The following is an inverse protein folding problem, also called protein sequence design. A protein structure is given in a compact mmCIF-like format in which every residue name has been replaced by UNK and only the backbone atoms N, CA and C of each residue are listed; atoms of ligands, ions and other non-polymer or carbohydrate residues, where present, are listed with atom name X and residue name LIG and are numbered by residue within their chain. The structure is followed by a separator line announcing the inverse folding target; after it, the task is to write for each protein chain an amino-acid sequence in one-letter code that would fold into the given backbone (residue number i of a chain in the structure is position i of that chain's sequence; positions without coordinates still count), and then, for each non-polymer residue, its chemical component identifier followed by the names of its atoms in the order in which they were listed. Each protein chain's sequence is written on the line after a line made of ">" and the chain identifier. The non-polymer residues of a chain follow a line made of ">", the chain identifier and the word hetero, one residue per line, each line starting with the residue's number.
data_IF_842123786353
#
_entry.id   IF_842123786353
#
_cell.length_a   1.000
_cell.length_b   1.000
_cell.length_c   1.000
_cell.angle_alpha   90.00
_cell.angle_beta   90.00
_cell.angle_gamma   90.00
#
_symmetry.space_group_name_H-M   'P 1'
#
loop_
_entity.id
_entity.type
_entity.pdbx_description
1 polymer ?
#
# COMPACT_ATOMS: atom_id res chain seq x y z
N UNK A 1 20.81 -34.79 -71.89
CA UNK A 1 19.57 -34.50 -71.09
C UNK A 1 19.82 -35.93 -69.77
N UNK A 2 19.44 -35.24 -68.63
CA UNK A 2 19.56 -36.53 -67.58
C UNK A 2 18.02 -36.63 -66.71
N UNK A 3 17.76 -37.19 -67.11
CA UNK A 3 16.32 -37.74 -66.84
C UNK A 3 16.30 -38.64 -65.76
N UNK A 4 17.37 -39.54 -66.07
CA UNK A 4 17.10 -40.88 -65.01
C UNK A 4 18.00 -40.53 -63.43
N UNK A 5 18.42 -39.83 -63.33
CA UNK A 5 18.63 -38.92 -62.37
C UNK A 5 17.76 -38.38 -61.31
N UNK A 6 16.20 -37.62 -61.81
CA UNK A 6 15.27 -37.12 -61.59
C UNK A 6 13.96 -37.81 -60.82
N UNK A 7 14.00 -38.94 -61.15
CA UNK A 7 13.40 -40.11 -60.39
C UNK A 7 13.89 -40.47 -58.88
N UNK A 8 15.57 -40.66 -59.01
CA UNK A 8 16.05 -41.04 -57.61
C UNK A 8 16.00 -39.88 -56.84
N UNK A 9 15.84 -39.02 -56.90
CA UNK A 9 16.26 -37.63 -56.16
C UNK A 9 14.39 -37.62 -55.83
N UNK A 10 13.19 -37.57 -56.92
CA UNK A 10 12.21 -37.13 -56.28
C UNK A 10 11.70 -38.69 -55.18
N UNK A 11 12.38 -39.39 -56.00
CA UNK A 11 12.25 -41.10 -54.41
C UNK A 11 12.19 -40.47 -53.07
N UNK A 12 13.47 -39.99 -53.02
CA UNK A 12 14.27 -39.54 -51.83
C UNK A 12 13.69 -38.48 -51.05
N UNK A 13 12.87 -37.25 -51.92
CA UNK A 13 12.34 -36.16 -51.41
C UNK A 13 11.11 -36.69 -50.84
N UNK A 14 10.46 -37.95 -51.59
CA UNK A 14 9.31 -37.71 -51.30
C UNK A 14 9.16 -38.87 -49.49
N UNK A 15 10.45 -39.62 -49.26
CA UNK A 15 10.48 -40.33 -48.23
C UNK A 15 10.84 -39.01 -47.09
N UNK A 16 11.59 -38.26 -47.57
CA UNK A 16 11.83 -37.01 -46.61
C UNK A 16 10.31 -36.36 -45.72
N UNK A 17 9.68 -36.22 -46.98
CA UNK A 17 8.50 -35.69 -46.77
C UNK A 17 7.29 -36.28 -46.15
N UNK A 18 7.50 -37.44 -46.41
CA UNK A 18 6.64 -38.29 -45.48
C UNK A 18 7.37 -38.39 -44.03
N UNK A 19 8.23 -38.37 -43.34
CA UNK A 19 9.19 -38.83 -42.50
C UNK A 19 8.44 -37.66 -41.73
N UNK A 20 8.52 -35.86 -42.11
CA UNK A 20 8.16 -34.99 -41.65
C UNK A 20 6.77 -34.75 -41.58
N UNK A 21 5.99 -35.11 -42.60
CA UNK A 21 4.52 -35.11 -42.17
C UNK A 21 4.70 -36.31 -41.03
N UNK A 22 4.85 -37.21 -40.64
CA UNK A 22 4.76 -38.49 -39.49
C UNK A 22 4.90 -37.64 -38.47
N UNK A 23 6.08 -36.93 -38.25
CA UNK A 23 6.97 -35.93 -37.16
C UNK A 23 5.68 -34.69 -36.99
N UNK A 24 5.36 -34.38 -37.62
CA UNK A 24 4.33 -33.04 -37.24
C UNK A 24 2.82 -33.89 -37.08
N UNK A 25 2.48 -34.97 -37.77
CA UNK A 25 1.41 -35.48 -36.84
C UNK A 25 1.37 -35.97 -35.24
N UNK A 26 2.88 -36.83 -35.11
CA UNK A 26 3.15 -37.30 -33.78
C UNK A 26 2.90 -35.84 -33.09
N UNK A 27 3.90 -34.51 -33.13
CA UNK A 27 3.79 -33.52 -32.39
C UNK A 27 2.49 -32.93 -31.83
N UNK A 28 1.31 -32.63 -32.68
CA UNK A 28 -0.20 -32.62 -33.03
C UNK A 28 -0.65 -33.67 -32.19
N UNK A 29 -0.06 -34.86 -31.95
CA UNK A 29 -1.04 -35.84 -31.11
C UNK A 29 -0.57 -35.63 -29.62
N UNK A 30 0.65 -35.07 -29.05
CA UNK A 30 1.69 -35.19 -28.54
C UNK A 30 1.15 -33.82 -27.73
N UNK A 31 0.58 -33.07 -28.33
CA UNK A 31 0.02 -31.61 -28.38
C UNK A 31 -1.69 -31.79 -27.04
N UNK A 32 -2.02 -32.35 -28.08
CA UNK A 32 -3.44 -32.72 -28.11
C UNK A 32 -3.90 -33.27 -27.19
N UNK A 33 -3.05 -34.63 -26.43
CA UNK A 33 -2.92 -35.21 -25.32
C UNK A 33 -1.91 -35.19 -24.37
N UNK A 34 -2.00 -34.13 -24.41
CA UNK A 34 -1.77 -32.67 -23.07
C UNK A 34 0.04 -32.59 -22.56
N UNK A 35 0.86 -33.14 -23.10
CA UNK A 35 1.94 -32.43 -22.74
C UNK A 35 2.11 -31.52 -22.65
N UNK A 36 1.70 -30.16 -23.38
CA UNK A 36 1.86 -28.73 -23.00
C UNK A 36 0.55 -28.34 -21.71
N UNK A 37 -0.55 -29.30 -21.58
CA UNK A 37 -1.05 -29.03 -20.32
C UNK A 37 -0.30 -29.30 -19.24
N UNK A 38 0.70 -30.41 -19.16
CA UNK A 38 1.14 -30.78 -17.61
C UNK A 38 2.76 -29.99 -17.77
N UNK A 39 2.80 -29.48 -18.32
CA UNK A 39 4.57 -28.64 -18.04
C UNK A 39 3.67 -27.31 -17.91
N UNK A 40 2.14 -26.77 -18.02
CA UNK A 40 1.70 -25.74 -17.41
C UNK A 40 1.83 -25.42 -16.11
N UNK A 41 1.40 -26.75 -15.52
CA UNK A 41 1.08 -27.14 -14.48
C UNK A 41 2.34 -27.30 -13.58
N UNK A 42 3.38 -27.57 -14.07
CA UNK A 42 4.51 -27.81 -13.11
C UNK A 42 5.09 -26.42 -12.79
N UNK A 43 4.98 -25.30 -13.85
CA UNK A 43 5.34 -24.31 -13.77
C UNK A 43 4.21 -23.01 -12.72
N UNK A 44 2.76 -23.60 -12.36
CA UNK A 44 2.06 -22.50 -11.68
C UNK A 44 2.68 -23.13 -10.38
N UNK A 45 3.51 -23.50 -9.88
CA UNK A 45 3.34 -23.84 -8.38
C UNK A 45 3.49 -22.94 -7.70
N UNK A 46 2.28 -22.80 -6.26
CA UNK A 46 2.54 -22.04 -5.52
C UNK A 46 3.31 -21.30 -5.14
N UNK A 47 3.03 -19.42 -5.95
CA UNK A 47 3.99 -18.89 -5.04
C UNK A 47 3.44 -18.54 -3.45
N UNK A 48 3.99 -19.08 -2.47
CA UNK A 48 4.05 -18.62 -1.39
C UNK A 48 3.90 -17.10 -1.03
N UNK A 49 2.55 -16.41 -1.00
CA UNK A 49 2.30 -15.04 0.02
C UNK A 49 2.43 -15.36 1.07
N UNK A 50 4.14 -15.32 1.72
CA UNK A 50 4.16 -15.01 3.01
C UNK A 50 3.40 -14.13 3.42
N UNK A 51 1.99 -14.71 4.21
CA UNK A 51 1.24 -13.31 3.85
C UNK A 51 2.25 -12.75 5.86
N UNK A 52 1.84 -11.26 5.53
CA UNK A 52 2.58 -10.57 6.56
C UNK A 52 1.84 -10.75 7.49
N UNK A 53 2.79 -11.81 8.42
CA UNK A 53 2.29 -12.30 10.05
C UNK A 53 2.33 -10.85 10.89
N UNK A 54 0.70 -10.63 10.90
CA UNK A 54 0.77 -9.31 11.85
C UNK A 54 1.82 -9.21 13.11
N UNK A 55 2.03 -8.31 13.06
CA UNK A 55 3.13 -7.68 14.04
C UNK A 55 2.07 -7.95 15.47
N UNK A 56 2.54 -9.09 15.99
CA UNK A 56 2.11 -8.97 17.58
C UNK A 56 2.54 -7.45 18.45
N UNK A 57 1.42 -7.43 18.53
CA UNK A 57 1.68 -6.23 19.58
C UNK A 57 2.57 -6.06 20.28
N UNK A 58 3.92 -5.40 20.39
CA UNK A 58 4.47 -5.33 21.54
C UNK A 58 4.08 -5.43 22.66
N UNK A 59 4.25 -6.18 23.40
CA UNK A 59 3.36 -6.57 24.61
C UNK A 59 4.12 -5.13 25.29
N UNK A 60 3.58 -4.22 25.26
CA UNK A 60 3.83 -2.31 26.49
C UNK A 60 4.77 -3.26 27.50
N UNK A 61 6.33 -2.88 27.15
CA UNK A 61 6.57 -2.63 28.79
C UNK A 61 6.00 -2.22 29.88
N UNK A 62 5.86 -3.07 30.90
CA UNK A 62 5.28 -2.12 32.38
C UNK A 62 5.47 -0.67 32.28
N UNK A 63 4.86 0.33 31.92
CA UNK A 63 5.01 1.85 32.16
C UNK A 63 6.23 1.73 33.39
N UNK A 64 6.91 3.06 33.72
CA UNK A 64 8.01 2.79 34.50
C UNK A 64 7.38 3.18 35.50
N UNK A 65 7.40 3.23 36.89
CA UNK A 65 6.44 3.51 37.90
C UNK A 65 6.47 5.34 37.83
N UNK A 66 5.56 5.80 38.12
CA UNK A 66 5.61 7.34 37.86
C UNK A 66 6.74 7.99 38.99
N UNK A 67 7.95 8.61 38.21
CA UNK A 67 8.65 9.57 39.17
C UNK A 67 7.48 10.49 40.28
N UNK A 68 7.60 9.80 41.44
CA UNK A 68 7.43 11.07 42.46
C UNK A 68 8.14 12.52 42.15
N UNK A 69 8.14 13.21 41.87
CA UNK A 69 8.74 14.67 41.56
C UNK A 69 8.47 15.22 42.84
N UNK A 70 9.25 14.92 43.92
CA UNK A 70 8.75 15.81 45.20
C UNK A 70 8.39 17.40 45.02
N UNK A 71 7.23 17.96 45.25
CA UNK A 71 6.91 19.26 44.82
C UNK A 71 8.04 20.59 45.42
N UNK A 72 8.61 21.42 44.74
CA UNK A 72 9.54 22.28 45.48
C UNK A 72 8.63 22.75 46.87
N UNK A 73 9.59 22.97 47.45
CA UNK A 73 9.22 23.92 48.70
C UNK A 73 8.92 25.06 48.10
N UNK A 74 7.41 24.96 48.61
CA UNK A 74 6.44 26.45 48.83
C UNK A 74 7.70 27.51 49.20
N UNK A 75 8.24 28.41 48.11
CA UNK A 75 8.15 29.85 48.37
C UNK A 75 7.95 30.52 49.42
N UNK A 76 8.39 30.51 50.72
CA UNK A 76 7.47 32.12 51.50
C UNK A 76 7.97 33.03 50.83
N UNK A 77 6.73 33.96 50.17
CA UNK A 77 6.64 35.06 50.00
C UNK A 77 5.90 35.44 51.35
N UNK A 78 6.20 36.71 52.18
CA UNK A 78 5.49 37.04 53.28
C UNK A 78 4.23 38.17 52.51
N UNK A 79 3.47 37.73 53.09
CA UNK A 79 2.49 38.37 52.32
C UNK A 79 2.59 39.91 53.24
N UNK A 80 2.24 41.16 52.01
CA UNK A 80 2.52 42.29 52.45
C UNK A 80 1.31 42.95 53.24
N UNK A 81 1.73 43.34 54.55
CA UNK A 81 0.24 44.21 55.54
C UNK A 81 0.13 45.25 54.66
N UNK A 82 -1.59 44.77 54.10
CA UNK A 82 -2.85 45.90 53.11
C UNK A 82 -3.06 45.98 54.22
N UNK A 83 -3.11 47.22 54.74
CA UNK A 83 -4.25 47.67 55.88
C UNK A 83 -5.94 47.90 54.79
N UNK A 84 -6.79 47.07 55.10
CA UNK A 84 -7.76 46.99 53.97
C UNK A 84 -8.72 47.88 55.29
N UNK A 85 -9.32 49.32 54.37
CA UNK A 85 -10.61 49.95 55.61
C UNK A 85 -11.76 49.38 54.33
N UNK A 86 -12.79 48.85 55.45
CA UNK A 86 -13.91 48.10 55.09
C UNK A 86 -14.99 49.27 54.55
N UNK A 87 -15.69 49.21 52.97
CA UNK A 87 -16.71 49.63 52.89
C UNK A 87 -17.77 48.83 52.96
N UNK A 88 -18.96 49.61 53.30
CA UNK A 88 -20.15 49.00 53.88
C UNK A 88 -20.64 47.81 52.30
N UNK A 89 -21.05 47.05 53.38
CA UNK A 89 -21.86 45.51 52.76
C UNK A 89 -23.05 46.06 51.68
N UNK A 90 -23.25 45.94 50.72
CA UNK A 90 -24.79 46.00 49.84
C UNK A 90 -24.81 44.38 49.32
N UNK A 91 -25.70 43.80 49.91
CA UNK A 91 -26.59 42.35 49.58
C UNK A 91 -27.18 42.55 48.16
N UNK A 92 -26.39 42.52 46.86
CA UNK A 92 -26.81 42.21 45.71
C UNK A 92 -27.62 41.18 45.48
N UNK A 93 -28.98 40.51 45.04
CA UNK A 93 -29.31 39.04 45.26
C UNK A 93 -29.01 38.36 43.88
N UNK A 94 -28.78 37.07 43.75
CA UNK A 94 -28.21 36.25 43.34
C UNK A 94 -29.53 35.93 42.63
N UNK A 95 -29.54 36.38 41.11
CA UNK A 95 -30.44 36.11 40.28
C UNK A 95 -29.80 34.32 39.70
N UNK A 96 -30.31 33.29 40.37
CA UNK A 96 -30.00 32.08 39.59
C UNK A 96 -31.08 32.01 38.46
N UNK A 97 -30.15 32.28 36.76
CA UNK A 97 -30.62 31.30 35.59
C UNK A 97 -30.91 30.03 35.66
N UNK A 98 -32.29 29.45 35.70
CA UNK A 98 -32.28 28.05 35.20
C UNK A 98 -32.97 28.14 34.13
N UNK A 99 -31.88 28.35 33.03
CA UNK A 99 -32.03 28.22 31.98
C UNK A 99 -31.32 26.52 31.30
N UNK A 100 -32.65 25.94 30.59
CA UNK A 100 -31.78 24.40 30.25
C UNK A 100 -31.19 24.73 29.14
N UNK A 101 -29.86 24.02 28.94
CA UNK A 101 -29.04 24.50 27.85
C UNK A 101 -29.69 23.71 26.78
N UNK A 102 -30.16 24.66 25.36
CA UNK A 102 -30.33 24.04 24.45
C UNK A 102 -29.93 22.66 24.06
N UNK A 103 -30.81 21.86 23.72
CA UNK A 103 -30.63 20.68 23.60
C UNK A 103 -29.35 20.49 22.07
N UNK A 104 -27.88 19.99 22.50
CA UNK A 104 -27.10 19.87 21.19
C UNK A 104 -27.83 18.95 19.94
N UNK A 105 -27.73 19.76 19.21
CA UNK A 105 -28.07 18.75 17.37
C UNK A 105 -27.50 17.32 17.32
N UNK A 106 -28.18 16.46 17.22
CA UNK A 106 -27.22 15.32 16.88
C UNK A 106 -26.08 15.57 15.76
N UNK A 107 -25.12 15.25 16.25
CA UNK A 107 -23.73 15.23 14.88
C UNK A 107 -24.76 14.56 13.88
N UNK A 108 -24.08 15.31 12.50
CA UNK A 108 -24.37 14.77 11.61
C UNK A 108 -24.07 13.42 10.89
N UNK A 109 -24.94 12.39 10.40
CA UNK A 109 -25.13 10.78 9.93
C UNK A 109 -23.03 11.12 9.44
N UNK A 110 -22.58 10.24 9.70
CA UNK A 110 -20.91 9.55 8.67
C UNK A 110 -21.14 9.40 7.45
N UNK A 111 -20.31 10.45 7.02
CA UNK A 111 -20.72 10.35 5.21
C UNK A 111 -20.34 8.74 5.15
N UNK A 112 -20.74 8.57 3.82
CA UNK A 112 -20.65 6.88 3.31
C UNK A 112 -19.06 7.17 2.53
N UNK A 113 -18.26 6.19 3.29
CA UNK A 113 -16.79 6.20 3.00
C UNK A 113 -17.06 5.01 1.79
N UNK A 114 -16.62 5.76 0.41
CA UNK A 114 -16.58 4.63 -0.84
C UNK A 114 -14.82 3.94 -0.95
N UNK A 115 -14.86 2.48 -1.16
CA UNK A 115 -13.88 2.11 -0.84
C UNK A 115 -13.21 2.58 -2.29
N UNK A 116 -11.72 2.35 -2.37
CA UNK A 116 -10.75 2.81 -3.52
C UNK A 116 -11.03 2.00 -4.21
N UNK A 117 -11.33 2.37 -5.80
CA UNK A 117 -11.85 1.68 -6.80
C UNK A 117 -10.08 1.44 -7.62
N UNK A 118 -9.78 0.14 -7.80
CA UNK A 118 -8.78 -0.66 -8.04
C UNK A 118 -8.51 -0.70 -9.45
N UNK A 119 -10.25 -0.55 -10.25
CA UNK A 119 -9.93 -1.06 -11.83
C UNK A 119 -9.47 0.62 -12.58
N UNK A 120 -8.98 1.15 -12.08
CA UNK A 120 -7.96 2.55 -12.49
C UNK A 120 -7.44 1.65 -13.98
N UNK A 121 -7.54 2.19 -15.26
CA UNK A 121 -7.00 1.63 -16.21
C UNK A 121 -5.67 2.25 -16.59
N UNK A 122 -4.75 2.25 -15.68
CA UNK A 122 -3.24 2.62 -15.37
C UNK A 122 -2.62 3.26 -16.99
N UNK A 123 -3.74 4.18 -17.66
CA UNK A 123 -2.80 5.05 -18.89
C UNK A 123 -1.55 5.19 -19.60
N UNK A 124 -1.41 6.47 -18.83
CA UNK A 124 0.06 7.07 -18.90
C UNK A 124 0.39 6.88 -17.85
N UNK A 125 1.33 5.97 -17.44
CA UNK A 125 1.31 5.83 -16.33
C UNK A 125 3.10 5.00 -16.10
N UNK A 126 4.25 6.10 -17.10
CA UNK A 126 5.22 5.32 -17.15
C UNK A 126 6.31 5.11 -16.29
N UNK A 127 6.87 4.16 -16.42
CA UNK A 127 8.01 3.52 -15.30
C UNK A 127 8.90 4.67 -14.42
N UNK A 128 8.69 5.07 -13.15
CA UNK A 128 9.74 6.08 -12.83
C UNK A 128 10.89 6.05 -12.92
N UNK A 129 12.26 6.80 -12.99
CA UNK A 129 13.18 6.60 -13.79
C UNK A 129 14.16 6.72 -12.39
N UNK A 130 15.02 5.65 -12.72
CA UNK A 130 16.06 5.09 -11.45
C UNK A 130 17.12 6.20 -11.36
N UNK A 131 17.25 6.53 -10.03
CA UNK A 131 18.04 7.53 -9.76
C UNK A 131 19.47 7.51 -10.53
N UNK A 132 20.26 7.86 -10.65
CA UNK A 132 21.59 7.45 -10.95
C UNK A 132 22.75 7.05 -9.71
N UNK A 133 22.64 7.86 -8.60
CA UNK A 133 23.33 7.38 -7.36
C UNK A 133 22.70 6.21 -6.68
N UNK A 134 21.65 5.89 -7.06
CA UNK A 134 20.97 4.84 -7.12
C UNK A 134 21.43 3.57 -7.50
N UNK A 135 21.77 3.52 -8.91
CA UNK A 135 22.09 2.29 -9.64
C UNK A 135 23.49 2.37 -9.52
N UNK A 136 24.41 3.04 -9.00
CA UNK A 136 26.11 3.37 -8.73
C UNK A 136 25.53 2.29 -7.69
N UNK A 137 25.07 2.55 -6.48
CA UNK A 137 25.15 2.00 -5.34
C UNK A 137 24.24 0.38 -5.21
N UNK A 138 23.54 0.56 -6.19
CA UNK A 138 23.22 -1.05 -6.00
C UNK A 138 21.83 -0.90 -5.09
N UNK A 139 21.02 0.04 -4.64
CA UNK A 139 20.58 0.59 -4.08
C UNK A 139 18.86 -0.26 -4.88
N UNK A 140 17.77 -0.79 -4.27
CA UNK A 140 16.63 -1.30 -5.03
C UNK A 140 15.37 -0.94 -3.19
N UNK A 141 14.25 -1.22 -3.98
CA UNK A 141 13.04 -0.71 -2.94
C UNK A 141 11.65 -0.75 -3.60
N UNK A 142 10.69 -0.68 -2.73
CA UNK A 142 9.72 -0.74 -3.03
C UNK A 142 8.69 1.14 -2.77
N UNK A 143 8.56 1.82 -3.32
CA UNK A 143 7.69 2.98 -3.04
C UNK A 143 6.30 3.07 -2.50
N UNK A 144 5.71 3.47 -1.73
CA UNK A 144 4.16 3.22 -2.08
C UNK A 144 3.51 4.63 -1.86
N UNK A 145 2.72 5.26 -2.69
CA UNK A 145 2.38 6.46 -2.73
C UNK A 145 0.78 6.36 -2.92
N UNK A 146 -0.03 7.37 -1.94
CA UNK A 146 -0.95 7.61 -1.67
C UNK A 146 -1.37 8.82 -3.07
N UNK A 147 -2.28 8.78 -4.04
CA UNK A 147 -1.84 9.69 -5.15
C UNK A 147 -4.11 10.10 -5.40
N UNK A 148 -3.74 11.73 -5.14
CA UNK A 148 -5.38 12.02 -5.23
C UNK A 148 -5.54 12.35 -6.88
N UNK A 149 -6.46 11.50 -7.36
CA UNK A 149 -6.88 11.43 -9.21
C UNK A 149 -8.12 12.94 -9.20
N UNK A 150 -7.89 13.74 -9.82
CA UNK A 150 -9.34 14.37 -10.27
C UNK A 150 -9.86 13.99 -11.24
N UNK A 151 -11.33 13.91 -11.26
CA UNK A 151 -12.36 13.75 -12.74
C UNK A 151 -11.93 13.82 -13.85
N UNK A 152 -10.85 14.49 -14.23
CA UNK A 152 -10.41 14.71 -15.55
C UNK A 152 -9.38 13.70 -15.47
N UNK A 153 -8.58 12.85 -14.55
CA UNK A 153 -7.70 12.08 -14.54
C UNK A 153 -5.87 12.68 -13.99
N UNK A 154 -6.39 13.24 -13.96
CA UNK A 154 -4.84 13.95 -13.35
C UNK A 154 -4.86 14.04 -12.28
N UNK A 155 -3.33 13.73 -11.51
CA UNK A 155 -2.83 13.46 -10.30
C UNK A 155 -3.07 15.22 -9.26
N UNK A 156 -3.48 15.12 -8.56
CA UNK A 156 -3.66 16.59 -7.95
C UNK A 156 -2.16 16.57 -6.84
N UNK A 157 -2.68 15.39 -6.42
CA UNK A 157 -1.80 15.73 -4.79
C UNK A 157 -1.22 14.10 -4.43
N UNK A 158 0.15 14.08 -4.47
CA UNK A 158 1.13 13.11 -4.04
C UNK A 158 1.43 12.85 -2.15
N UNK A 159 1.03 11.98 -2.05
CA UNK A 159 1.62 11.64 -0.71
C UNK A 159 2.49 10.26 -0.86
N UNK A 160 3.82 10.30 -0.04
CA UNK A 160 4.27 8.78 -0.03
C UNK A 160 4.08 8.33 1.46
N UNK A 161 3.43 7.04 1.55
CA UNK A 161 2.97 6.36 2.85
C UNK A 161 4.35 5.57 2.79
N UNK A 162 5.04 5.17 2.44
CA UNK A 162 6.09 4.28 2.32
C UNK A 162 7.20 4.46 1.73
N UNK A 163 8.47 4.91 2.10
CA UNK A 163 9.42 4.99 1.05
C UNK A 163 10.71 3.87 1.23
N UNK A 164 11.41 4.09 0.57
CA UNK A 164 12.44 2.34 0.28
C UNK A 164 13.79 3.00 1.27
N UNK A 165 13.62 3.99 2.41
CA UNK A 165 14.46 4.72 3.17
C UNK A 165 15.61 5.44 2.77
N UNK A 166 15.79 4.75 1.09
CA UNK A 166 17.34 5.67 0.40
C UNK A 166 16.94 7.11 0.25
N UNK A 167 18.00 8.17 0.72
CA UNK A 167 18.22 9.47 0.10
C UNK A 167 18.91 9.36 -1.13
N UNK A 168 18.50 10.00 -2.57
CA UNK A 168 19.32 9.76 -3.58
C UNK A 168 19.01 11.21 -4.42
#
# INVERSE_FOLDING_TARGET
>A
MDFAQRNKRSARHLTGLGLVVALHVLVVYALVNGLARKAVEVINQPLLTTIIKDVTVREEAPAPPPLELEPPPPAYVPPPEIRIEVPAVNNTITAVTNEKPPEAAAPPPPEPVTPPRFDAAYLDNPPPTYPALARRRGYEGKVVLRVLIRTDGTPETINIVTSSGYRV
#
